data_IF_335115876168
#
_entry.id   IF_335115876168
#
_cell.length_a   1.000
_cell.length_b   1.000
_cell.length_c   1.000
_cell.angle_alpha   90.00
_cell.angle_beta   90.00
_cell.angle_gamma   90.00
#
_symmetry.space_group_name_H-M   'P 1'
#
loop_
_entity.id
_entity.type
_entity.pdbx_description
1 polymer ?
#
# COMPACT_ATOMS: atom_id res chain seq x y z
N UNK A 1 61.65 -22.37 23.23
CA UNK A 1 62.12 -20.52 23.39
C UNK A 1 62.56 -20.81 21.64
N UNK A 2 61.93 -19.21 21.44
CA UNK A 2 61.90 -18.55 20.19
C UNK A 2 61.26 -19.60 19.33
N UNK A 3 59.64 -19.12 19.11
CA UNK A 3 58.80 -18.49 18.22
C UNK A 3 58.65 -17.41 17.81
N UNK A 4 58.94 -16.88 16.70
CA UNK A 4 59.17 -15.73 16.10
C UNK A 4 58.93 -15.59 14.63
N UNK A 5 57.38 -15.52 14.13
CA UNK A 5 56.78 -15.04 12.88
C UNK A 5 57.35 -14.11 12.28
N UNK A 6 57.28 -14.63 10.65
CA UNK A 6 57.73 -14.03 9.68
C UNK A 6 56.82 -12.57 9.80
N UNK A 7 57.41 -11.50 9.86
CA UNK A 7 56.47 -10.79 9.09
C UNK A 7 56.50 -10.50 7.95
N UNK A 8 55.15 -10.25 7.56
CA UNK A 8 54.91 -10.07 5.89
C UNK A 8 53.47 -8.63 6.01
N UNK A 9 54.12 -7.46 5.31
CA UNK A 9 53.45 -6.26 5.41
C UNK A 9 52.20 -6.37 4.13
N UNK A 10 51.04 -6.19 4.88
CA UNK A 10 49.99 -6.09 4.21
C UNK A 10 49.55 -4.60 3.93
N UNK A 11 49.99 -3.90 3.03
CA UNK A 11 49.68 -2.45 2.09
C UNK A 11 48.48 -2.61 3.03
N UNK A 12 47.71 -1.72 3.48
CA UNK A 12 46.60 -1.02 3.53
C UNK A 12 45.96 -0.24 2.54
N UNK A 13 44.85 -0.43 1.62
CA UNK A 13 44.47 0.10 0.57
C UNK A 13 43.36 0.98 1.43
N UNK A 14 43.27 2.16 0.52
CA UNK A 14 42.17 3.48 1.08
C UNK A 14 41.08 2.93 0.92
N UNK A 15 39.66 3.62 1.78
CA UNK A 15 38.73 3.19 1.45
C UNK A 15 37.94 3.40 0.03
N UNK A 16 37.09 2.96 -0.34
CA UNK A 16 36.54 2.50 -1.18
C UNK A 16 34.96 2.34 -0.52
N UNK A 17 34.48 3.37 0.26
CA UNK A 17 33.00 3.50 0.30
C UNK A 17 31.90 2.59 -0.34
N UNK A 18 31.70 1.61 0.27
CA UNK A 18 31.04 0.86 -0.38
C UNK A 18 29.78 1.64 0.01
N UNK A 19 29.04 2.27 -1.14
CA UNK A 19 27.87 2.27 -1.43
C UNK A 19 27.19 0.86 -1.10
N UNK A 20 26.46 0.80 -0.52
CA UNK A 20 25.23 -0.09 -0.34
C UNK A 20 24.24 -0.03 -0.80
N UNK A 21 24.17 -0.81 -1.48
CA UNK A 21 23.31 -1.05 -3.01
C UNK A 21 21.99 -1.00 -2.39
N UNK A 22 21.44 0.01 -2.64
CA UNK A 22 20.19 0.87 -2.37
C UNK A 22 19.46 -1.14 -3.43
N UNK A 23 18.68 -1.48 -2.87
CA UNK A 23 17.91 -2.90 -3.25
C UNK A 23 17.06 -1.63 -4.51
N UNK A 24 15.84 -2.60 -5.18
CA UNK A 24 14.77 -1.79 -6.27
C UNK A 24 13.85 -1.45 -5.31
N UNK A 25 13.83 -1.52 -3.92
CA UNK A 25 12.69 -1.33 -2.95
C UNK A 25 13.18 -0.26 -2.76
N UNK A 26 12.26 0.76 -1.95
CA UNK A 26 12.91 2.07 -0.84
C UNK A 26 12.22 1.06 0.58
N UNK A 27 12.62 1.26 1.92
CA UNK A 27 11.26 0.79 2.82
C UNK A 27 10.69 1.55 2.82
N UNK A 28 9.26 1.79 2.43
CA UNK A 28 8.30 2.46 2.86
C UNK A 28 7.51 0.87 1.49
N UNK A 29 7.88 1.25 0.24
CA UNK A 29 7.58 -0.31 -0.43
C UNK A 29 7.95 -1.62 0.03
N UNK A 30 8.92 -1.71 0.16
CA UNK A 30 9.69 -2.97 1.01
C UNK A 30 8.30 -3.68 2.40
N UNK A 31 7.91 -2.38 3.10
CA UNK A 31 7.20 -2.51 4.40
C UNK A 31 5.53 -3.29 3.48
N UNK A 32 5.28 -2.72 3.01
CA UNK A 32 3.74 -3.01 1.90
C UNK A 32 4.52 -4.39 1.32
N UNK A 33 5.16 -4.79 0.36
CA UNK A 33 5.36 -5.99 0.22
C UNK A 33 5.37 -7.17 1.23
N UNK A 34 6.20 -7.00 1.89
CA UNK A 34 6.22 -8.08 3.15
C UNK A 34 5.03 -8.28 4.08
N UNK A 35 3.99 -7.07 4.43
CA UNK A 35 2.91 -7.07 4.84
C UNK A 35 1.68 -7.96 4.03
N UNK A 36 1.73 -7.35 2.46
CA UNK A 36 0.59 -8.07 1.74
C UNK A 36 0.75 -9.45 1.59
N UNK A 37 2.20 -9.77 1.77
CA UNK A 37 2.45 -11.39 1.62
C UNK A 37 2.30 -11.98 3.03
N UNK A 38 2.42 -11.22 4.25
CA UNK A 38 1.84 -11.84 5.50
C UNK A 38 0.20 -11.68 5.64
N UNK A 39 -0.71 -10.79 4.77
CA UNK A 39 -1.98 -11.10 4.68
C UNK A 39 -2.43 -12.05 3.98
N UNK A 40 -1.76 -12.66 2.90
CA UNK A 40 -2.16 -14.53 2.76
C UNK A 40 -2.10 -15.29 3.49
N UNK A 41 -1.25 -15.17 4.42
CA UNK A 41 -0.79 -16.74 5.02
C UNK A 41 0.10 -16.04 6.25
N UNK A 42 -0.07 -16.36 7.01
CA UNK A 42 1.60 -16.43 8.26
C UNK A 42 2.73 -17.13 7.44
N UNK A 43 3.86 -16.03 7.92
CA UNK A 43 5.29 -16.23 6.74
C UNK A 43 6.43 -15.97 8.24
N UNK A 44 7.48 -17.04 7.98
CA UNK A 44 8.60 -16.80 8.93
C UNK A 44 9.50 -15.86 8.00
N UNK A 45 10.44 -15.00 8.32
CA UNK A 45 11.19 -13.96 7.61
C UNK A 45 11.88 -14.41 6.43
N UNK A 46 12.58 -15.89 6.43
CA UNK A 46 13.12 -16.30 5.67
C UNK A 46 12.06 -17.08 4.60
N UNK A 47 11.11 -17.03 4.59
CA UNK A 47 9.70 -18.01 3.81
C UNK A 47 9.58 -16.39 2.90
N UNK A 48 9.81 -15.26 3.46
CA UNK A 48 9.24 -14.12 3.05
C UNK A 48 10.58 -13.39 2.22
N UNK A 49 11.96 -14.08 2.28
CA UNK A 49 13.19 -13.38 1.28
C UNK A 49 12.63 -14.56 0.31
N UNK A 50 12.45 -16.04 0.60
CA UNK A 50 12.80 -16.94 -1.08
C UNK A 50 11.41 -16.13 -1.61
N UNK A 51 10.12 -15.68 -0.95
CA UNK A 51 8.92 -15.57 -2.16
C UNK A 51 9.55 -14.34 -2.97
N UNK A 52 10.40 -13.34 -2.44
CA UNK A 52 10.29 -12.12 -2.66
C UNK A 52 11.55 -12.37 -4.06
N UNK A 53 12.34 -13.47 -3.90
CA UNK A 53 13.31 -13.80 -4.72
C UNK A 53 13.14 -14.25 -5.83
N UNK A 54 11.88 -15.42 -5.67
CA UNK A 54 11.00 -16.10 -6.69
C UNK A 54 10.25 -15.20 -7.47
N UNK A 55 9.24 -14.20 -7.01
CA UNK A 55 8.68 -13.63 -7.70
C UNK A 55 9.55 -11.93 -8.84
N UNK A 56 10.70 -11.85 -8.06
CA UNK A 56 12.00 -11.27 -8.96
C UNK A 56 12.49 -12.19 -10.00
N UNK A 57 12.32 -13.55 -10.04
CA UNK A 57 12.53 -14.05 -10.84
C UNK A 57 14.37 -14.43 -10.69
N UNK A 58 14.87 -14.14 -9.52
CA UNK A 58 16.12 -14.39 -9.12
C UNK A 58 17.15 -13.31 -9.48
N UNK A 59 16.28 -12.13 -9.80
CA UNK A 59 16.69 -10.68 -9.96
C UNK A 59 17.09 -10.21 -8.86
N UNK A 60 16.55 -10.31 -7.83
CA UNK A 60 16.62 -9.36 -6.83
C UNK A 60 16.52 -10.30 -5.36
N UNK A 61 17.12 -10.28 -4.45
CA UNK A 61 16.81 -11.01 -2.91
C UNK A 61 16.66 -10.14 -1.67
N UNK A 62 15.64 -9.86 -1.03
CA UNK A 62 16.12 -8.97 0.44
C UNK A 62 16.96 -9.92 0.90
N UNK A 63 17.96 -8.31 1.91
CA UNK A 63 18.80 -9.77 2.64
C UNK A 63 17.51 -9.86 4.50
N UNK A 64 18.59 -10.51 5.27
CA UNK A 64 18.00 -10.71 6.20
C UNK A 64 17.94 -9.09 6.90
N UNK A 65 19.18 -8.50 6.96
CA UNK A 65 19.54 -7.44 7.48
C UNK A 65 18.62 -6.44 6.96
N UNK A 66 17.54 -6.55 6.32
CA UNK A 66 16.56 -5.71 5.71
C UNK A 66 15.09 -6.06 6.29
N UNK A 67 15.35 -7.29 5.95
CA UNK A 67 13.15 -7.81 5.76
C UNK A 67 13.57 -8.17 8.00
N UNK A 68 14.42 -8.58 8.48
CA UNK A 68 14.20 -8.62 10.10
C UNK A 68 13.93 -6.93 10.96
N UNK A 69 14.44 -6.17 10.47
CA UNK A 69 14.16 -4.57 10.63
C UNK A 69 12.38 -4.52 10.57
N UNK A 70 12.64 -4.76 9.00
CA UNK A 70 10.98 -4.74 8.44
C UNK A 70 10.00 -4.89 9.37
N UNK A 71 10.11 -6.44 9.72
CA UNK A 71 9.09 -7.22 10.32
C UNK A 71 8.77 -6.53 12.10
N UNK A 72 9.94 -6.14 12.74
CA UNK A 72 10.09 -5.48 13.86
C UNK A 72 9.48 -3.81 13.78
N UNK A 73 9.56 -3.63 12.57
CA UNK A 73 9.14 -2.44 12.73
C UNK A 73 7.51 -2.70 12.56
N UNK A 74 7.33 -3.36 11.50
CA UNK A 74 5.41 -3.82 11.22
C UNK A 74 4.93 -4.58 12.49
N UNK A 75 5.64 -5.07 13.18
CA UNK A 75 5.07 -5.53 14.54
C UNK A 75 5.22 -4.12 15.41
N UNK A 76 5.85 -3.29 15.86
CA UNK A 76 5.92 -2.00 16.56
C UNK A 76 5.22 -1.17 16.41
N UNK A 77 4.32 -1.21 15.12
CA UNK A 77 3.43 -0.55 14.44
C UNK A 77 1.85 -1.01 14.44
N UNK A 78 2.03 -2.59 15.15
CA UNK A 78 0.92 -3.25 15.15
C UNK A 78 -0.06 -3.20 13.88
N UNK A 79 0.65 -3.88 12.61
CA UNK A 79 0.59 -3.85 11.37
C UNK A 79 0.59 -5.13 11.23
N UNK A 80 1.59 -6.06 12.11
CA UNK A 80 1.95 -7.47 12.12
C UNK A 80 1.59 -8.42 13.22
N UNK A 81 1.36 -8.88 13.51
CA UNK A 81 1.89 -9.99 14.87
C UNK A 81 2.21 -11.43 15.44
N UNK A 82 3.33 -11.74 15.81
CA UNK A 82 3.71 -12.85 16.02
C UNK A 82 2.58 -14.50 16.28
N UNK A 83 3.08 -15.32 15.24
CA UNK A 83 2.00 -16.87 16.01
C UNK A 83 3.53 -17.33 16.03
N UNK A 84 3.83 -18.15 17.07
CA UNK A 84 4.34 -19.46 17.55
C UNK A 84 4.29 -20.43 16.77
N UNK A 85 4.37 -21.01 16.38
CA UNK A 85 4.13 -22.50 15.80
C UNK A 85 6.09 -23.35 15.67
N UNK A 86 5.70 -24.51 16.10
CA UNK A 86 6.69 -25.04 15.95
C UNK A 86 7.96 -24.71 16.72
N UNK A 87 8.15 -23.79 17.76
CA UNK A 87 9.05 -23.33 18.02
C UNK A 87 9.93 -21.98 17.12
N UNK A 88 9.04 -21.60 16.03
CA UNK A 88 9.90 -20.42 14.98
C UNK A 88 8.59 -19.32 15.51
N UNK A 89 9.01 -18.32 14.85
CA UNK A 89 8.12 -16.87 14.88
C UNK A 89 7.99 -16.80 13.69
N UNK A 90 6.52 -16.90 12.97
CA UNK A 90 5.80 -16.80 11.93
C UNK A 90 4.94 -15.44 12.56
N UNK A 91 5.01 -14.51 11.12
CA UNK A 91 4.30 -13.25 11.73
C UNK A 91 2.71 -13.25 10.55
N UNK A 92 1.69 -12.66 11.02
CA UNK A 92 0.70 -12.89 9.95
C UNK A 92 -0.07 -11.07 10.40
N UNK A 93 -0.43 -10.59 9.28
CA UNK A 93 -0.99 -9.18 9.21
C UNK A 93 -1.94 -9.19 10.52
N UNK A 94 -1.90 -7.81 10.97
CA UNK A 94 -3.41 -7.98 11.92
C UNK A 94 -4.37 -7.13 11.01
N UNK A 95 -5.35 -7.16 11.45
CA UNK A 95 -6.75 -5.81 10.80
C UNK A 95 -5.88 -4.93 10.79
N UNK A 96 -5.58 -4.05 11.28
CA UNK A 96 -4.43 -2.68 10.97
C UNK A 96 -3.66 -3.08 10.20
N UNK A 97 -2.99 -3.59 9.84
CA UNK A 97 -2.37 -4.49 8.35
C UNK A 97 -2.73 -4.17 7.32
N UNK A 98 -4.31 -5.05 7.27
CA UNK A 98 -4.79 -5.58 6.15
C UNK A 98 -5.73 -4.10 5.59
N UNK A 99 -5.47 -3.13 7.05
CA UNK A 99 -6.19 -2.13 6.55
C UNK A 99 -5.06 -0.78 6.05
N UNK A 100 -4.41 -1.00 6.64
CA UNK A 100 -3.33 -0.20 6.31
C UNK A 100 -2.69 -0.63 4.31
N UNK A 101 -2.72 -1.78 4.31
CA UNK A 101 -2.42 -2.34 2.98
C UNK A 101 -3.95 -2.21 1.73
N UNK A 102 -4.84 -2.11 2.45
CA UNK A 102 -6.65 -1.32 1.72
C UNK A 102 -5.80 -0.06 1.06
N UNK A 103 -5.41 0.67 2.38
CA UNK A 103 -5.40 2.65 1.98
C UNK A 103 -4.14 2.68 1.02
N UNK A 104 -3.07 1.65 0.83
CA UNK A 104 -2.00 1.86 0.01
C UNK A 104 -1.91 1.06 -1.37
N UNK A 105 -3.20 0.10 -1.41
CA UNK A 105 -3.33 -0.48 -2.51
C UNK A 105 -2.58 0.34 -4.02
N UNK A 106 -3.13 1.41 -4.28
CA UNK A 106 -2.36 1.62 -5.50
C UNK A 106 -1.21 1.63 -5.89
N UNK A 107 -0.58 2.01 -4.45
CA UNK A 107 0.99 2.02 -4.81
C UNK A 107 1.48 0.47 -4.57
N UNK A 108 0.65 -0.55 -3.76
CA UNK A 108 0.87 -1.94 -3.95
C UNK A 108 1.10 -2.56 -5.08
N UNK A 109 -0.31 -1.92 -6.10
CA UNK A 109 -0.47 -2.60 -7.14
C UNK A 109 0.88 -2.27 -8.59
N UNK A 110 1.65 -1.05 -8.20
CA UNK A 110 2.79 -0.72 -8.83
C UNK A 110 3.72 -1.78 -8.88
N UNK A 111 3.78 -1.59 -6.98
CA UNK A 111 4.89 -2.73 -6.93
C UNK A 111 4.72 -3.77 -7.57
N UNK A 112 3.33 -4.65 -7.24
CA UNK A 112 3.05 -5.52 -7.75
C UNK A 112 3.22 -5.82 -9.43
N UNK A 113 3.15 -5.05 -10.21
CA UNK A 113 3.42 -5.17 -11.80
C UNK A 113 4.78 -5.05 -11.89
N UNK A 114 5.91 -4.44 -10.80
CA UNK A 114 6.87 -4.44 -10.95
C UNK A 114 7.99 -5.82 -10.35
N UNK A 115 6.75 -6.51 -9.50
CA UNK A 115 7.31 -7.66 -9.27
C UNK A 115 6.81 -9.18 -10.04
N UNK A 116 5.92 -8.50 -11.39
CA UNK A 116 5.37 -9.51 -11.63
C UNK A 116 4.64 -10.26 -11.01
N UNK A 117 3.49 -9.66 -9.96
CA UNK A 117 2.26 -10.13 -9.19
C UNK A 117 2.59 -10.28 -7.68
N UNK A 118 2.07 -9.08 -7.37
CA UNK A 118 1.81 -9.33 -5.76
C UNK A 118 0.72 -9.01 -4.75
N UNK A 119 -0.70 -8.90 -6.14
CA UNK A 119 -1.79 -8.79 -5.95
C UNK A 119 -2.62 -9.90 -6.32
N UNK A 120 -3.99 -10.14 -5.83
CA UNK A 120 -5.22 -10.89 -6.47
C UNK A 120 -4.89 -10.88 -8.04
N UNK A 121 -4.87 -9.68 -8.18
CA UNK A 121 -4.47 -10.00 -10.08
C UNK A 121 -3.03 -10.53 -10.78
N UNK A 122 -2.96 -11.16 -11.02
CA UNK A 122 -1.73 -12.09 -11.64
C UNK A 122 -0.59 -11.12 -12.74
N UNK A 123 0.38 -11.47 -12.89
CA UNK A 123 1.41 -11.08 -13.87
C UNK A 123 0.54 -10.65 -14.79
N UNK A 124 0.83 -9.35 -15.83
CA UNK A 124 -0.27 -8.82 -16.62
C UNK A 124 0.74 -10.16 -18.08
N UNK A 125 0.22 -9.97 -18.98
CA UNK A 125 -0.23 -10.93 -19.93
C UNK A 125 1.32 -10.38 -20.75
N UNK A 126 2.40 -11.23 -21.58
CA UNK A 126 3.22 -11.13 -21.92
C UNK A 126 3.10 -9.49 -23.19
N UNK A 127 2.07 -9.44 -23.98
CA UNK A 127 1.59 -8.68 -24.64
C UNK A 127 1.22 -7.34 -23.96
N UNK A 128 0.96 -7.26 -22.71
CA UNK A 128 0.73 -6.07 -21.84
C UNK A 128 1.89 -5.51 -21.75
N UNK A 129 3.27 -6.60 -21.09
CA UNK A 129 4.14 -6.18 -20.87
C UNK A 129 5.37 -5.33 -21.96
N UNK A 130 5.36 -6.37 -23.13
CA UNK A 130 6.01 -5.43 -24.52
C UNK A 130 4.98 -4.21 -24.55
N UNK A 131 4.19 -3.81 -24.73
CA UNK A 131 3.74 -2.63 -24.86
C UNK A 131 4.26 -1.65 -23.91
N UNK A 132 4.01 -1.83 -22.74
CA UNK A 132 4.86 -0.93 -21.80
C UNK A 132 6.20 -0.67 -22.22
N UNK A 133 7.21 -1.61 -22.66
CA UNK A 133 8.44 -1.55 -22.93
C UNK A 133 8.19 -0.77 -24.12
N UNK A 134 7.71 -0.52 -25.19
CA UNK A 134 7.67 0.47 -25.81
C UNK A 134 7.43 1.26 -25.46
N UNK A 135 6.62 2.30 -24.61
CA UNK A 135 6.14 3.37 -24.12
C UNK A 135 7.39 3.91 -23.30
N UNK A 136 8.37 3.21 -23.00
CA UNK A 136 8.95 3.27 -21.68
C UNK A 136 10.58 4.09 -22.57
N UNK A 137 10.32 3.11 -24.35
CA UNK A 137 11.36 3.46 -24.84
C UNK A 137 11.58 4.08 -25.57
N UNK A 138 10.05 4.59 -26.22
CA UNK A 138 9.76 5.71 -26.94
C UNK A 138 10.06 6.96 -26.39
N UNK A 139 9.64 7.33 -24.80
CA UNK A 139 9.74 8.01 -24.49
C UNK A 139 11.38 8.50 -23.78
N UNK A 140 12.03 7.50 -23.29
CA UNK A 140 13.60 7.65 -23.31
C UNK A 140 13.99 8.31 -24.93
N UNK A 141 13.72 7.71 -25.82
CA UNK A 141 14.47 7.83 -27.01
C UNK A 141 14.01 9.64 -27.63
N UNK A 142 12.60 10.42 -27.13
CA UNK A 142 12.05 11.43 -27.15
C UNK A 142 12.77 12.28 -25.97
N UNK A 143 12.88 12.05 -24.58
CA UNK A 143 13.96 12.99 -23.80
C UNK A 143 15.50 12.33 -23.91
N UNK A 144 15.72 11.73 -24.77
CA UNK A 144 17.21 11.66 -24.79
C UNK A 144 17.83 12.66 -26.29
N UNK A 145 16.73 13.07 -26.82
CA UNK A 145 16.92 13.94 -27.80
C UNK A 145 17.07 15.22 -27.28
N UNK A 146 16.59 16.03 -26.21
CA UNK A 146 16.47 16.56 -25.66
C UNK A 146 16.01 17.94 -26.28
N UNK A 147 15.48 19.24 -25.77
CA UNK A 147 14.79 20.17 -26.33
C UNK A 147 13.18 19.57 -26.30
N UNK A 148 12.57 19.28 -24.85
CA UNK A 148 11.31 18.66 -25.18
C UNK A 148 10.59 20.06 -24.43
N UNK A 149 9.85 21.08 -24.86
CA UNK A 149 8.81 21.60 -24.73
C UNK A 149 7.67 21.59 -23.94
N UNK A 150 7.40 22.41 -22.87
CA UNK A 150 6.55 21.90 -21.44
C UNK A 150 5.05 21.55 -22.23
N UNK A 151 4.88 22.06 -23.53
CA UNK A 151 3.57 21.88 -24.18
C UNK A 151 3.47 20.28 -24.61
N UNK A 152 4.71 19.98 -24.94
CA UNK A 152 4.94 18.30 -25.81
C UNK A 152 5.23 17.93 -24.34
N UNK A 153 5.52 18.12 -23.23
CA UNK A 153 5.56 17.21 -21.98
C UNK A 153 4.16 17.25 -21.69
N UNK A 154 3.33 18.23 -21.85
CA UNK A 154 1.68 18.07 -21.06
C UNK A 154 0.99 17.43 -22.62
N UNK A 155 1.70 17.44 -23.70
CA UNK A 155 0.73 16.22 -24.55
C UNK A 155 0.66 15.23 -24.25
N UNK A 156 2.27 14.52 -24.00
CA UNK A 156 2.73 13.06 -23.60
C UNK A 156 1.94 12.56 -22.08
N UNK A 157 2.24 13.43 -21.31
CA UNK A 157 1.42 13.43 -20.48
C UNK A 157 -0.55 12.81 -20.29
N UNK A 158 -1.10 13.87 -21.26
CA UNK A 158 -2.48 13.52 -21.66
C UNK A 158 -2.62 12.52 -21.91
N UNK A 159 -2.23 12.16 -23.12
CA UNK A 159 -2.17 10.54 -24.02
C UNK A 159 -2.02 9.56 -23.01
N UNK A 160 -0.68 9.58 -22.32
CA UNK A 160 -0.70 8.25 -20.81
C UNK A 160 -1.68 8.55 -20.45
N UNK A 161 -2.10 9.51 -19.30
CA UNK A 161 -3.35 9.62 -18.87
C UNK A 161 -4.47 8.89 -19.33
N UNK A 162 -5.09 9.21 -20.54
CA UNK A 162 -6.22 8.75 -21.03
C UNK A 162 -6.49 7.63 -21.31
N UNK A 163 -4.80 7.28 -22.12
CA UNK A 163 -4.49 5.53 -22.08
C UNK A 163 -4.50 5.00 -20.73
N UNK A 164 -4.22 5.04 -19.84
CA UNK A 164 -4.19 4.99 -18.33
C UNK A 164 -5.80 4.38 -18.05
N UNK A 165 -6.73 5.81 -18.40
CA UNK A 165 -8.26 5.67 -18.23
C UNK A 165 -8.78 4.63 -19.00
N UNK A 166 -8.10 4.69 -20.22
CA UNK A 166 -9.01 3.81 -21.10
C UNK A 166 -8.84 1.77 -20.43
N UNK A 167 -7.88 2.09 -20.12
CA UNK A 167 -6.97 0.42 -19.33
C UNK A 167 -7.81 0.56 -18.26
N UNK A 168 -8.12 1.21 -17.34
CA UNK A 168 -9.46 1.29 -16.80
C UNK A 168 -10.68 1.22 -16.22
N UNK A 169 -11.09 1.52 -17.92
CA UNK A 169 -12.35 1.15 -17.86
C UNK A 169 -11.91 0.01 -19.03
N UNK A 170 -11.52 -0.78 -19.18
CA UNK A 170 -11.55 -2.24 -19.90
C UNK A 170 -11.69 -3.05 -18.61
N UNK A 171 -11.19 -2.76 -17.64
CA UNK A 171 -11.60 -3.48 -16.57
C UNK A 171 -12.58 -2.89 -15.46
N UNK A 172 -13.83 -3.29 -15.88
CA UNK A 172 -14.98 -2.95 -15.32
C UNK A 172 -15.13 -1.15 -15.02
N UNK A 173 -16.63 -0.95 -15.56
CA UNK A 173 -17.45 0.31 -15.30
C UNK A 173 -17.09 1.31 -13.86
N UNK A 174 -16.46 1.84 -13.54
CA UNK A 174 -16.89 2.22 -12.21
C UNK A 174 -18.47 2.03 -11.99
N UNK A 175 -18.80 1.09 -11.43
CA UNK A 175 -20.07 0.76 -11.10
C UNK A 175 -21.42 1.37 -10.78
N UNK A 176 -22.50 1.62 -11.44
CA UNK A 176 -23.55 2.52 -11.21
C UNK A 176 -23.72 2.65 -9.09
N UNK A 177 -23.94 3.87 -9.03
CA UNK A 177 -24.50 3.60 -7.88
C UNK A 177 -25.41 2.86 -7.06
N UNK A 178 -26.35 2.89 -8.48
CA UNK A 178 -27.40 1.56 -8.67
C UNK A 178 -27.36 0.21 -8.11
N UNK A 179 -26.06 0.07 -8.01
CA UNK A 179 -25.59 -1.22 -8.24
C UNK A 179 -23.99 -1.33 -7.58
N UNK A 180 -23.65 -0.37 -6.26
CA UNK A 180 -22.85 -0.56 -5.45
C UNK A 180 -23.84 -1.23 -4.17
N UNK A 181 -23.34 -1.69 -3.36
CA UNK A 181 -23.65 -2.25 -1.87
C UNK A 181 -23.53 -1.08 -1.01
N UNK A 182 -24.35 -0.92 -0.31
CA UNK A 182 -24.31 0.27 0.44
C UNK A 182 -24.22 -0.11 2.38
N UNK A 183 -24.09 0.54 3.18
CA UNK A 183 -23.87 0.11 4.75
C UNK A 183 -24.07 1.60 5.11
N UNK A 184 -25.05 1.77 6.09
CA UNK A 184 -25.23 2.83 6.77
C UNK A 184 -24.72 3.07 7.83
N UNK A 185 -24.09 3.10 9.32
CA UNK A 185 -23.94 3.83 10.46
C UNK A 185 -24.34 5.81 10.74
N UNK A 186 -24.91 5.45 11.94
CA UNK A 186 -24.88 6.87 12.55
C UNK A 186 -24.46 6.38 14.25
N UNK A 187 -22.80 7.22 14.14
CA UNK A 187 -22.69 7.14 15.29
C UNK A 187 -23.56 8.73 15.93
N UNK A 188 -23.84 8.23 17.50
CA UNK A 188 -24.16 9.06 17.96
C UNK A 188 -22.75 9.61 18.70
N UNK A 189 -22.38 11.43 18.75
CA UNK A 189 -21.75 11.57 19.38
C UNK A 189 -22.14 13.64 19.09
N UNK A 190 -21.93 14.12 19.83
CA UNK A 190 -21.22 15.80 19.61
C UNK A 190 -19.89 16.34 19.21
N UNK A 191 -19.13 15.63 19.02
CA UNK A 191 -17.88 15.73 18.65
C UNK A 191 -18.13 15.67 16.76
N UNK A 192 -19.08 15.52 16.04
CA UNK A 192 -19.03 14.87 15.13
C UNK A 192 -17.92 15.56 13.96
N UNK A 193 -17.99 16.80 13.87
CA UNK A 193 -16.98 17.85 13.24
C UNK A 193 -15.85 17.73 12.97
N UNK A 194 -15.53 17.36 14.26
CA UNK A 194 -13.98 17.25 15.04
C UNK A 194 -13.23 15.66 14.27
N UNK A 195 -14.21 14.59 14.64
CA UNK A 195 -14.21 13.18 14.15
C UNK A 195 -13.97 13.34 12.53
N UNK A 196 -15.06 13.69 11.58
CA UNK A 196 -14.78 14.58 10.49
C UNK A 196 -13.75 14.78 9.78
N UNK A 197 -13.31 15.66 10.35
CA UNK A 197 -11.99 16.47 9.92
C UNK A 197 -10.79 15.55 10.33
N UNK A 198 -10.93 14.91 11.45
CA UNK A 198 -9.75 13.79 11.70
C UNK A 198 -9.57 12.94 11.09
N UNK A 199 -10.97 12.20 10.58
CA UNK A 199 -10.85 10.75 9.80
C UNK A 199 -10.22 11.77 8.21
N UNK A 200 -10.99 12.75 7.82
CA UNK A 200 -10.56 12.95 6.30
C UNK A 200 -8.79 13.37 6.33
N UNK A 201 -8.29 13.62 7.48
CA UNK A 201 -7.03 14.62 7.43
C UNK A 201 -5.71 13.64 7.79
N UNK A 202 -6.54 12.50 8.10
CA UNK A 202 -5.82 11.29 8.98
C UNK A 202 -5.76 10.23 7.64
N UNK A 203 -6.27 10.29 6.58
CA UNK A 203 -6.42 9.60 5.15
C UNK A 203 -5.66 10.24 4.01
N UNK A 204 -6.26 11.97 4.02
CA UNK A 204 -5.52 12.58 3.36
C UNK A 204 -3.96 11.96 2.92
N UNK A 205 -3.28 11.51 3.82
CA UNK A 205 -1.69 11.31 3.73
C UNK A 205 -2.15 10.11 2.36
N UNK A 206 -3.05 9.34 2.74
CA UNK A 206 -2.89 7.70 1.73
C UNK A 206 -3.91 7.77 0.97
N UNK A 207 -5.29 8.32 0.83
CA UNK A 207 -5.90 8.01 -0.41
C UNK A 207 -6.73 9.44 -0.43
N UNK A 208 -7.10 9.29 -1.73
CA UNK A 208 -8.20 10.57 -2.26
C UNK A 208 -9.18 10.84 -1.31
N UNK A 209 -9.18 11.97 -0.68
CA UNK A 209 -9.34 12.76 0.12
C UNK A 209 -10.47 13.88 -0.27
N UNK A 210 -11.98 14.40 -0.30
CA UNK A 210 -12.79 15.33 -0.72
C UNK A 210 -13.32 15.96 0.88
N UNK A 211 -12.48 17.16 1.44
CA UNK A 211 -13.40 17.38 2.63
C UNK A 211 -14.38 19.13 2.32
N UNK A 212 -15.38 19.47 2.73
CA UNK A 212 -16.22 20.20 2.92
C UNK A 212 -16.79 20.71 3.87
N UNK A 213 -16.23 21.43 4.40
CA UNK A 213 -17.45 21.86 5.93
C UNK A 213 -17.87 20.84 6.63
N UNK A 214 -19.21 20.45 6.45
CA UNK A 214 -19.49 19.53 7.45
C UNK A 214 -19.73 18.13 6.58
N UNK A 215 -18.80 18.01 5.51
CA UNK A 215 -19.08 16.52 4.81
C UNK A 215 -17.58 16.33 4.32
N UNK A 216 -17.21 14.95 3.88
CA UNK A 216 -16.19 14.23 3.85
C UNK A 216 -16.47 13.59 3.13
N UNK A 217 -15.59 12.94 2.20
CA UNK A 217 -15.92 11.77 1.29
C UNK A 217 -14.50 11.05 1.13
N UNK A 218 -14.14 9.75 1.27
CA UNK A 218 -13.06 9.35 1.83
C UNK A 218 -12.77 8.30 0.59
N UNK A 219 -12.24 7.94 -0.35
CA UNK A 219 -12.20 6.93 -1.68
C UNK A 219 -10.94 5.76 -1.82
N UNK A 220 -11.17 5.15 -1.38
CA UNK A 220 -10.36 3.75 -0.98
C UNK A 220 -10.65 2.85 -2.82
N UNK A 221 -9.27 2.56 -2.96
CA UNK A 221 -9.49 1.48 -4.06
C UNK A 221 -10.69 0.34 -3.81
N UNK A 222 -10.71 -0.13 -2.72
CA UNK A 222 -12.01 -1.25 -2.60
C UNK A 222 -13.28 -0.44 -2.60
N UNK A 223 -13.16 1.00 -2.24
CA UNK A 223 -15.07 1.33 -1.96
C UNK A 223 -14.64 2.80 -1.42
N UNK A 224 -15.61 3.62 -0.88
CA UNK A 224 -15.71 4.64 -0.52
C UNK A 224 -16.37 4.84 0.44
N UNK A 225 -16.46 5.93 1.37
CA UNK A 225 -16.89 6.57 2.74
C UNK A 225 -17.05 7.26 2.72
N UNK A 226 -18.68 7.96 2.74
CA UNK A 226 -19.46 9.54 2.69
C UNK A 226 -19.07 9.42 4.35
N UNK A 227 -18.55 10.88 4.80
CA UNK A 227 -19.15 11.48 5.89
C UNK A 227 -20.06 12.32 6.45
N UNK A 228 -20.71 12.56 7.01
CA UNK A 228 -21.48 13.72 7.53
C UNK A 228 -21.86 13.95 9.05
N UNK A 229 -20.90 15.11 9.49
CA UNK A 229 -21.26 15.47 10.65
C UNK A 229 -22.85 16.23 10.48
N UNK A 230 -23.23 16.22 11.78
CA UNK A 230 -24.57 16.57 11.64
C UNK A 230 -24.61 16.67 13.35
N UNK A 231 -25.72 17.38 13.68
CA UNK A 231 -26.28 17.87 15.23
C UNK A 231 -26.14 16.77 16.10
N UNK A 232 -25.18 16.49 17.13
CA UNK A 232 -24.82 15.01 17.59
C UNK A 232 -24.81 13.96 17.27
N UNK A 233 -24.56 13.81 15.72
CA UNK A 233 -24.26 12.47 14.99
C UNK A 233 -23.15 12.88 14.52
N UNK A 234 -22.28 11.73 13.68
CA UNK A 234 -21.43 11.79 12.60
C UNK A 234 -22.26 10.27 12.25
N UNK A 235 -22.89 10.89 10.74
CA UNK A 235 -23.53 9.45 9.84
C UNK A 235 -22.36 9.06 8.73
N UNK A 236 -22.10 7.77 8.79
CA UNK A 236 -21.26 7.15 7.85
C UNK A 236 -21.61 6.58 6.85
N UNK A 237 -21.58 6.44 5.40
CA UNK A 237 -21.86 5.67 4.26
C UNK A 237 -21.40 5.06 3.64
N UNK A 238 -21.09 3.60 3.84
CA UNK A 238 -19.82 3.06 3.02
C UNK A 238 -20.63 2.56 1.32
N UNK A 239 -19.40 1.78 0.71
CA UNK A 239 -20.24 1.99 -0.17
C UNK A 239 -18.65 1.20 -1.72
N UNK A 240 -19.21 -0.08 -2.04
CA UNK A 240 -18.35 -1.40 -2.51
C UNK A 240 -19.18 -1.53 -3.44
N UNK A 241 -18.22 -2.36 -4.27
CA UNK A 241 -18.77 -3.32 -5.49
C UNK A 241 -19.57 -4.45 -5.17
N UNK A 242 -18.93 -5.54 -3.88
CA UNK A 242 -18.97 -6.30 -3.04
C UNK A 242 -19.41 -6.34 -1.81
N UNK A 243 -19.49 -7.52 -0.92
CA UNK A 243 -19.96 -7.78 0.21
C UNK A 243 -18.53 -7.43 1.08
N UNK A 244 -17.29 -8.41 0.57
CA UNK A 244 -16.15 -8.39 1.50
C UNK A 244 -15.29 -7.11 1.32
N UNK A 245 -15.36 -6.47 0.39
CA UNK A 245 -15.18 -4.87 -0.30
C UNK A 245 -16.22 -4.16 1.01
N UNK A 246 -17.14 -3.89 1.13
CA UNK A 246 -17.65 -3.38 1.94
C UNK A 246 -17.88 -3.36 3.34
N UNK A 247 -17.51 -4.88 3.70
CA UNK A 247 -16.54 -5.42 5.35
C UNK A 247 -15.81 -4.62 5.29
N UNK A 248 -14.89 -4.94 4.22
CA UNK A 248 -13.20 -3.66 4.29
C UNK A 248 -13.66 -2.24 4.62
N UNK A 249 -14.53 -1.81 4.11
CA UNK A 249 -14.16 0.27 4.09
C UNK A 249 -14.82 0.14 5.89
N UNK A 250 -16.36 -0.46 5.98
CA UNK A 250 -16.78 -0.64 6.97
C UNK A 250 -15.79 -0.46 8.36
N UNK A 251 -15.10 -1.55 8.66
CA UNK A 251 -14.05 -1.92 9.65
C UNK A 251 -12.75 -1.03 9.65
N UNK A 252 -12.38 -0.43 8.47
CA UNK A 252 -11.18 0.53 8.16
C UNK A 252 -11.92 2.11 8.70
N UNK A 253 -12.98 2.49 8.53
CA UNK A 253 -13.38 3.73 9.25
C UNK A 253 -13.75 3.61 10.17
N UNK A 254 -14.23 2.11 11.16
CA UNK A 254 -14.55 2.34 12.73
C UNK A 254 -13.78 1.87 13.74
N UNK A 255 -11.88 1.22 13.11
CA UNK A 255 -11.28 1.27 13.54
C UNK A 255 -10.31 2.54 13.72
N UNK A 256 -10.61 3.60 12.96
CA UNK A 256 -9.81 4.67 12.84
C UNK A 256 -10.75 5.82 13.98
N UNK A 257 -11.98 5.19 13.48
CA UNK A 257 -12.79 6.53 14.37
C UNK A 257 -12.69 6.12 16.05
N UNK A 258 -12.62 4.61 16.20
CA UNK A 258 -12.51 4.03 17.86
C UNK A 258 -11.02 4.72 18.23
N UNK A 259 -9.92 4.64 17.41
CA UNK A 259 -8.81 5.37 17.43
C UNK A 259 -8.36 6.88 17.87
N UNK A 260 -9.55 7.91 17.49
CA UNK A 260 -9.43 9.08 17.50
C UNK A 260 -10.81 9.16 18.83
N UNK A 261 -11.35 8.10 19.15
CA UNK A 261 -12.19 8.51 20.33
C UNK A 261 -11.89 7.70 21.55
N UNK A 262 -10.68 7.53 21.64
CA UNK A 262 -10.04 7.03 23.31
C UNK A 262 -10.68 7.25 23.92
N UNK A 263 -11.33 8.60 24.57
CA UNK A 263 -11.99 8.68 25.64
C UNK A 263 -13.28 8.58 25.65
N UNK A 264 -13.87 8.35 24.16
CA UNK A 264 -15.81 8.33 23.84
C UNK A 264 -16.05 6.69 23.50
N UNK A 265 -16.56 6.32 23.89
CA UNK A 265 -16.90 3.98 23.15
C UNK A 265 -18.11 4.86 22.53
N UNK A 266 -17.50 5.07 21.27
CA UNK A 266 -18.59 4.72 19.76
C UNK A 266 -19.24 3.97 20.00
N UNK A 267 -20.28 3.37 19.61
CA UNK A 267 -21.08 2.43 19.05
C UNK A 267 -20.96 2.60 17.87
N UNK A 268 -20.90 2.05 16.68
CA UNK A 268 -21.15 1.89 15.15
C UNK A 268 -21.76 0.84 14.71
N UNK A 269 -23.07 0.82 14.46
CA UNK A 269 -23.93 -0.08 13.93
C UNK A 269 -24.23 0.41 12.79
N UNK A 270 -23.74 -0.69 11.59
CA UNK A 270 -23.69 -0.55 10.32
C UNK A 270 -25.03 -1.52 10.16
N UNK A 271 -25.56 -0.56 8.83
CA UNK A 271 -26.99 -0.90 8.62
C UNK A 271 -27.10 -1.11 6.76
N UNK A 272 -26.96 -2.49 6.49
CA UNK A 272 -27.02 -2.67 4.79
C UNK A 272 -28.51 -1.63 3.93
N UNK A 273 -27.80 -1.18 3.07
CA UNK A 273 -29.03 -0.05 2.44
C UNK A 273 -29.39 -0.34 1.47
#
# INVERSE_FOLDING_TARGET
>A
MTDDSASNEIETAPGAERARRRGPFDYGELRLIVLGLMSEQPRHGYELIKLIEERMGGGYSPSPGVIYPTLSWLEGAGYATPELEGGRKRFRATPEGEAYLAANEGALAEIAVYMGGLGRGGTPPEAVLRGLDEIKRALRQRFAQGGVEDETIARIAATLREAARAVGETVAPVPDPATMLRSVADVATPAAESYLTQLCAHFARRAAVRHEGDRGKVTFTLGACELEARTGSLRLTASATDAEALGRVEYVIESHLARFALDEKLGVDWRRA
#
